data_IF_724149859099
#
_entry.id   IF_724149859099
#
_cell.length_a   1.000
_cell.length_b   1.000
_cell.length_c   1.000
_cell.angle_alpha   90.00
_cell.angle_beta   90.00
_cell.angle_gamma   90.00
#
_symmetry.space_group_name_H-M   'P 1'
#
loop_
_entity.id
_entity.type
_entity.pdbx_description
1 polymer ?
#
# COMPACT_ATOMS: atom_id res chain seq x y z
N UNK A 1 16.51 -17.99 -11.64
CA UNK A 1 15.40 -17.90 -12.77
C UNK A 1 15.45 -16.44 -12.71
N UNK A 2 15.54 -16.09 -13.90
CA UNK A 2 15.07 -15.01 -14.64
C UNK A 2 13.82 -14.78 -14.72
N UNK A 3 12.84 -14.02 -13.88
CA UNK A 3 11.56 -13.60 -13.85
C UNK A 3 11.81 -12.27 -15.18
N UNK A 4 10.76 -11.97 -15.97
CA UNK A 4 11.18 -10.60 -17.23
C UNK A 4 9.59 -10.09 -16.29
N UNK A 5 9.78 -8.70 -16.60
CA UNK A 5 9.03 -7.79 -16.31
C UNK A 5 8.89 -7.61 -14.71
N UNK A 6 9.53 -8.06 -13.82
CA UNK A 6 9.43 -7.70 -12.05
C UNK A 6 10.10 -6.48 -11.82
N UNK A 7 9.57 -5.63 -10.81
CA UNK A 7 10.22 -4.60 -10.47
C UNK A 7 10.51 -5.18 -8.55
N UNK A 8 11.68 -5.31 -8.48
CA UNK A 8 12.29 -5.65 -6.90
C UNK A 8 11.90 -3.73 -6.32
N UNK A 9 11.62 -3.79 -4.77
CA UNK A 9 10.98 -2.64 -4.30
C UNK A 9 12.37 -1.74 -4.08
N UNK A 10 12.48 -0.67 -4.24
CA UNK A 10 14.00 -0.21 -3.81
C UNK A 10 13.34 1.02 -2.64
N UNK A 11 13.74 0.68 -1.95
CA UNK A 11 13.93 1.72 -0.65
C UNK A 11 14.77 2.88 -0.84
N UNK A 12 15.62 2.69 -1.35
CA UNK A 12 16.49 3.93 -1.84
C UNK A 12 15.49 5.11 -3.05
N UNK A 13 14.64 4.52 -3.47
CA UNK A 13 14.03 5.55 -4.65
C UNK A 13 12.54 4.41 -4.66
N UNK A 14 11.48 4.78 -3.58
CA UNK A 14 10.26 4.29 -3.27
C UNK A 14 9.22 5.30 -2.42
N UNK A 15 7.55 4.49 -2.45
CA UNK A 15 6.94 6.05 -1.61
C UNK A 15 7.43 6.46 -0.60
N UNK A 16 8.24 5.48 0.60
CA UNK A 16 9.09 6.10 1.62
C UNK A 16 9.51 7.30 1.23
N UNK A 17 10.37 7.57 0.67
CA UNK A 17 10.92 8.73 0.11
C UNK A 17 10.24 9.99 -0.66
N UNK A 18 8.97 9.47 -0.95
CA UNK A 18 7.77 10.92 -0.85
C UNK A 18 8.01 11.61 -0.23
N UNK A 19 7.22 10.63 1.47
CA UNK A 19 7.02 11.06 2.66
C UNK A 19 7.92 11.92 3.47
N UNK A 20 9.22 11.32 3.31
CA UNK A 20 10.51 11.52 3.85
C UNK A 20 10.94 12.82 3.29
N UNK A 21 10.39 13.14 2.37
CA UNK A 21 10.92 14.33 1.61
C UNK A 21 9.89 15.69 2.49
N UNK A 22 8.72 15.45 2.15
CA UNK A 22 7.91 15.86 3.08
C UNK A 22 8.03 16.49 4.84
N UNK A 23 8.75 15.55 5.36
CA UNK A 23 8.83 15.18 6.52
C UNK A 23 9.95 16.17 7.16
N UNK A 24 11.24 16.33 6.06
CA UNK A 24 12.00 17.04 5.68
C UNK A 24 12.18 18.18 5.60
N UNK A 25 10.73 18.48 4.89
CA UNK A 25 10.41 20.26 4.63
C UNK A 25 10.22 20.48 6.22
N UNK A 26 9.51 20.05 6.73
CA UNK A 26 8.60 20.46 8.03
C UNK A 26 10.16 19.84 9.64
N UNK A 27 11.24 19.99 8.88
CA UNK A 27 12.64 19.94 10.18
C UNK A 27 12.37 18.53 10.43
N UNK A 28 11.77 17.39 10.36
CA UNK A 28 11.22 16.19 10.84
C UNK A 28 12.24 15.24 11.06
N UNK A 29 13.32 15.10 11.92
CA UNK A 29 14.02 13.89 11.33
C UNK A 29 13.81 12.42 11.39
N UNK A 30 14.47 12.02 10.46
CA UNK A 30 14.43 10.51 9.77
C UNK A 30 15.44 10.02 9.30
N UNK A 31 15.52 8.39 9.80
CA UNK A 31 16.64 7.98 9.18
C UNK A 31 16.61 7.21 7.46
N UNK A 32 15.39 7.19 7.06
CA UNK A 32 14.97 7.07 5.70
C UNK A 32 15.31 8.15 4.83
N UNK A 33 15.76 7.82 2.96
CA UNK A 33 16.35 8.35 2.51
C UNK A 33 14.93 9.02 1.60
N UNK A 34 14.64 10.41 1.33
CA UNK A 34 14.04 11.12 0.74
C UNK A 34 14.46 11.06 -0.87
N UNK A 35 13.70 12.29 -1.29
CA UNK A 35 13.48 11.94 -2.63
C UNK A 35 14.21 13.40 -3.34
N UNK A 36 15.43 13.05 -4.37
CA UNK A 36 16.42 14.17 -4.65
C UNK A 36 15.35 15.36 -4.92
N UNK A 37 14.58 14.31 -6.16
CA UNK A 37 13.79 15.16 -7.35
C UNK A 37 12.71 16.00 -6.05
N UNK A 38 11.92 15.88 -5.50
CA UNK A 38 11.18 16.43 -4.27
C UNK A 38 11.89 17.20 -3.93
N UNK A 39 12.64 16.80 -2.81
CA UNK A 39 13.93 17.98 -2.19
C UNK A 39 13.72 19.34 -2.95
N UNK A 40 13.99 18.99 -4.09
CA UNK A 40 14.39 20.11 -4.93
C UNK A 40 13.77 21.24 -5.04
N UNK A 41 12.18 20.42 -5.12
CA UNK A 41 11.26 21.50 -5.31
C UNK A 41 10.55 21.99 -4.23
N UNK A 42 10.64 20.84 -3.10
CA UNK A 42 10.54 21.61 -1.63
C UNK A 42 10.91 23.00 -0.80
N UNK A 43 12.29 22.40 -1.34
CA UNK A 43 13.49 23.69 -0.87
C UNK A 43 13.50 25.34 -1.33
N UNK A 44 12.98 24.85 -3.03
CA UNK A 44 13.10 26.22 -3.81
C UNK A 44 11.44 26.84 -3.52
N UNK A 45 10.39 26.28 -3.26
CA UNK A 45 9.17 26.76 -2.68
C UNK A 45 9.07 27.49 -1.69
N UNK A 46 8.30 28.34 -0.69
CA UNK A 46 8.10 28.87 0.47
C UNK A 46 6.50 28.56 0.70
N UNK A 47 6.46 27.09 0.53
CA UNK A 47 4.61 26.51 0.51
C UNK A 47 4.45 26.72 1.57
N UNK A 48 3.30 27.21 1.96
CA UNK A 48 2.31 27.44 3.57
C UNK A 48 1.03 26.07 3.27
N UNK A 49 1.11 25.30 2.44
CA UNK A 49 0.20 24.31 2.20
C UNK A 49 0.81 23.28 1.55
N UNK A 50 1.10 22.25 2.11
CA UNK A 50 1.19 21.02 1.66
C UNK A 50 0.58 19.68 1.50
N UNK A 51 0.10 19.63 0.64
CA UNK A 51 -1.15 18.62 0.09
C UNK A 51 -0.16 17.56 -0.77
N UNK A 52 -0.44 16.24 -0.09
CA UNK A 52 -0.07 14.69 -0.53
C UNK A 52 -1.26 14.16 -0.48
N UNK A 53 -1.64 13.97 -2.19
CA UNK A 53 -3.06 13.20 -2.52
C UNK A 53 -2.68 11.86 -3.05
N UNK A 54 -3.16 11.10 -2.51
CA UNK A 54 -3.23 9.37 -2.48
C UNK A 54 -4.37 8.76 -3.31
N UNK A 55 -4.26 8.36 -4.64
CA UNK A 55 -5.17 7.67 -5.63
C UNK A 55 -4.64 6.24 -5.72
N UNK A 56 -5.53 5.62 -4.54
CA UNK A 56 -5.60 4.27 -4.64
C UNK A 56 -5.47 3.24 -5.68
N UNK A 57 -4.01 2.79 -5.83
CA UNK A 57 -4.34 1.51 -7.53
C UNK A 57 -3.98 2.61 -8.17
N UNK A 58 -3.67 3.96 -8.53
CA UNK A 58 -3.15 4.18 -9.69
C UNK A 58 -1.75 4.45 -10.15
N UNK A 59 -1.37 2.98 -10.02
CA UNK A 59 0.07 3.06 -10.86
C UNK A 59 0.49 3.68 -11.72
N UNK A 60 1.93 3.58 -12.42
CA UNK A 60 2.41 4.59 -13.52
C UNK A 60 1.63 3.52 -14.85
N UNK A 61 1.17 2.62 -14.72
CA UNK A 61 1.18 1.79 -15.73
C UNK A 61 -0.29 2.08 -16.32
N UNK A 62 -1.43 2.49 -14.84
CA UNK A 62 -2.63 2.37 -15.27
C UNK A 62 -2.66 4.58 -16.27
N UNK A 63 -2.04 5.23 -15.42
CA UNK A 63 -1.86 6.42 -15.59
C UNK A 63 -1.59 6.54 -17.06
N UNK A 64 -0.18 5.73 -17.33
CA UNK A 64 0.32 5.77 -19.08
C UNK A 64 -0.87 5.43 -19.86
N UNK A 65 -1.78 4.66 -19.80
CA UNK A 65 -2.93 4.12 -20.81
C UNK A 65 -4.09 4.68 -20.67
N UNK A 66 -4.43 5.20 -19.40
CA UNK A 66 -5.44 6.57 -19.77
C UNK A 66 -5.30 7.56 -20.11
N UNK A 67 -4.14 7.99 -19.71
CA UNK A 67 -3.81 9.68 -19.99
C UNK A 67 -2.67 9.84 -19.87
N UNK A 68 -1.63 9.37 -20.96
CA UNK A 68 -0.29 9.57 -21.70
C UNK A 68 0.32 10.99 -21.61
N UNK A 69 -0.91 11.80 -22.31
CA UNK A 69 -0.15 12.64 -22.85
C UNK A 69 -1.13 14.12 -21.88
N UNK A 70 -1.96 13.29 -20.63
CA UNK A 70 -2.90 14.12 -19.66
C UNK A 70 -1.79 15.52 -18.94
N UNK A 71 -2.93 15.81 -18.42
CA UNK A 71 -2.07 16.70 -17.09
C UNK A 71 -1.34 16.18 -15.93
N UNK A 72 -1.52 14.93 -15.64
CA UNK A 72 -0.53 14.87 -14.75
C UNK A 72 0.67 13.95 -14.89
N UNK A 73 0.75 13.54 -16.64
CA UNK A 73 1.62 12.83 -17.37
C UNK A 73 2.58 14.21 -17.45
N UNK A 74 2.09 15.46 -17.84
CA UNK A 74 3.09 16.73 -17.97
C UNK A 74 3.76 17.16 -16.59
N UNK A 75 3.12 17.05 -15.54
CA UNK A 75 3.68 17.46 -14.23
C UNK A 75 3.99 16.09 -13.05
N UNK A 76 3.77 15.14 -14.10
CA UNK A 76 5.22 14.03 -13.74
C UNK A 76 6.55 14.52 -13.23
N UNK A 77 7.25 14.46 -11.69
CA UNK A 77 8.12 14.77 -11.71
C UNK A 77 9.41 13.13 -11.80
N UNK A 78 8.54 11.78 -11.33
CA UNK A 78 9.56 11.09 -10.98
C UNK A 78 8.07 9.76 -11.55
N UNK A 79 9.32 8.18 -11.40
CA UNK A 79 8.49 7.14 -11.20
C UNK A 79 9.43 5.98 -10.17
N UNK A 80 8.78 5.93 -8.74
CA UNK A 80 9.11 5.17 -8.07
C UNK A 80 8.60 4.16 -7.77
N UNK A 81 9.38 3.31 -7.34
CA UNK A 81 8.70 1.66 -6.35
C UNK A 81 7.32 2.06 -5.51
N UNK A 82 6.61 0.92 -5.52
CA UNK A 82 6.02 1.06 -4.06
C UNK A 82 6.43 0.68 -3.13
N UNK A 83 6.25 0.24 -1.57
CA UNK A 83 7.14 -0.64 -0.41
C UNK A 83 6.41 -2.08 -1.05
N UNK A 84 6.64 -2.76 -0.83
CA UNK A 84 6.49 -4.37 -0.54
C UNK A 84 6.15 -5.05 0.49
N UNK A 85 4.94 -5.95 0.79
CA UNK A 85 3.97 -6.06 -0.73
C UNK A 85 2.94 -4.68 -0.65
N UNK A 86 3.38 -4.15 -2.14
CA UNK A 86 2.24 -3.46 -2.57
C UNK A 86 1.08 -3.65 -3.05
N UNK A 87 0.54 -2.98 -1.19
CA UNK A 87 -0.74 -3.28 -1.23
C UNK A 87 -1.45 -1.96 0.20
N UNK A 88 -2.37 -1.88 -0.09
CA UNK A 88 -2.76 -0.43 0.62
C UNK A 88 -2.52 -0.63 2.23
N UNK A 89 -2.57 -1.61 2.95
CA UNK A 89 -1.96 -1.55 4.19
C UNK A 89 -0.80 -1.30 4.45
N UNK A 90 0.21 -1.73 3.75
CA UNK A 90 1.15 -1.22 3.71
C UNK A 90 1.99 -0.46 3.66
N UNK A 91 2.09 -0.06 2.36
CA UNK A 91 1.58 1.38 1.64
C UNK A 91 1.55 2.78 2.34
N UNK A 92 0.23 2.72 2.34
CA UNK A 92 -0.84 4.15 3.28
C UNK A 92 -0.05 3.76 4.65
N UNK A 93 0.04 2.62 5.33
CA UNK A 93 0.47 2.87 6.50
C UNK A 93 2.12 3.42 6.64
N UNK A 94 3.09 3.47 5.19
CA UNK A 94 4.39 3.94 5.38
C UNK A 94 4.13 5.81 5.06
N UNK A 95 2.91 5.86 4.45
CA UNK A 95 2.99 7.30 4.41
C UNK A 95 2.69 8.10 5.30
N UNK A 96 1.57 6.84 6.31
CA UNK A 96 0.83 7.59 7.53
C UNK A 96 2.28 7.73 8.72
N UNK A 97 3.12 6.56 8.59
CA UNK A 97 4.36 6.53 9.70
C UNK A 97 5.50 7.23 9.39
N UNK A 98 5.65 7.16 7.89
CA UNK A 98 7.27 7.92 7.19
C UNK A 98 7.97 6.58 7.47
N UNK A 99 7.49 5.30 7.83
CA UNK A 99 8.27 4.65 7.90
C UNK A 99 7.93 3.13 7.17
N UNK A 100 9.13 2.06 6.63
CA UNK A 100 9.05 0.93 5.68
C UNK A 100 8.11 0.22 6.54
N UNK A 101 7.40 -1.11 6.06
CA UNK A 101 6.87 -2.41 7.25
C UNK A 101 7.75 -2.56 7.47
N UNK A 102 9.08 -3.43 7.65
CA UNK A 102 9.88 -4.05 8.28
C UNK A 102 9.53 -3.13 9.79
N UNK A 103 9.47 -1.74 9.82
CA UNK A 103 9.30 -0.82 11.42
C UNK A 103 7.94 -0.62 12.05
N UNK A 104 6.92 -0.99 10.92
CA UNK A 104 5.49 -0.84 11.25
C UNK A 104 4.75 -1.96 11.39
N UNK A 105 5.59 -3.15 10.56
CA UNK A 105 4.73 -4.35 10.84
C UNK A 105 3.53 -4.49 10.30
N UNK A 106 3.31 -3.43 9.36
CA UNK A 106 2.08 -3.46 8.48
C UNK A 106 2.07 -4.16 7.09
N UNK A 107 2.56 -5.36 6.92
CA UNK A 107 2.75 -5.94 5.98
C UNK A 107 1.49 -5.83 4.42
N UNK A 108 0.16 -6.70 5.33
CA UNK A 108 -0.57 -6.92 4.58
C UNK A 108 -1.60 -6.82 4.67
N UNK A 109 -3.00 -7.35 4.20
CA UNK A 109 -4.13 -7.06 4.87
C UNK A 109 -4.88 -8.35 5.56
N UNK A 110 -4.31 -8.92 5.12
CA UNK A 110 -4.41 -10.64 6.55
C UNK A 110 -2.89 -11.22 7.50
N UNK A 111 -3.12 -10.84 8.38
CA UNK A 111 -2.03 -11.05 9.18
C UNK A 111 -1.83 -11.83 10.15
N UNK A 112 -1.19 -12.86 10.48
CA UNK A 112 -1.58 -14.29 11.33
C UNK A 112 -1.02 -13.45 12.88
N UNK A 113 -1.97 -13.30 14.21
CA UNK A 113 -1.09 -12.78 15.32
C UNK A 113 -1.68 -14.66 16.07
N UNK A 114 -0.51 -14.77 16.51
CA UNK A 114 -0.50 -16.22 17.72
C UNK A 114 -0.62 -15.52 18.63
N UNK A 115 -1.70 -14.49 19.40
CA UNK A 115 -2.11 -14.29 20.25
C UNK A 115 -3.83 -14.52 20.78
N UNK A 116 -4.12 -14.66 19.19
CA UNK A 116 -5.45 -14.56 19.11
C UNK A 116 -5.30 -16.45 18.18
N UNK A 117 -4.33 -16.60 17.74
CA UNK A 117 -4.38 -17.84 17.11
C UNK A 117 -4.91 -17.95 15.03
N UNK A 118 -5.04 -16.82 14.88
CA UNK A 118 -5.81 -16.23 13.76
C UNK A 118 -4.97 -15.73 12.77
N UNK A 119 -5.77 -15.48 11.99
CA UNK A 119 -5.41 -14.33 10.55
C UNK A 119 -6.38 -13.05 10.88
N UNK A 120 -6.04 -12.10 10.96
CA UNK A 120 -6.68 -10.75 11.24
C UNK A 120 -6.77 -9.97 10.15
N UNK A 121 -7.52 -9.12 9.83
CA UNK A 121 -7.49 -8.37 8.62
C UNK A 121 -7.20 -6.83 9.36
N UNK A 122 -6.62 -6.02 9.31
CA UNK A 122 -5.51 -4.92 9.41
C UNK A 122 -6.77 -3.58 9.37
N UNK A 123 -7.61 -3.61 8.61
CA UNK A 123 -7.99 -2.48 8.76
C UNK A 123 -9.42 -2.89 9.45
N UNK A 124 -10.02 -3.46 9.05
CA UNK A 124 -11.04 -4.05 9.62
C UNK A 124 -11.27 -4.47 11.49
N UNK A 125 -10.23 -5.19 11.69
CA UNK A 125 -10.03 -5.68 12.92
C UNK A 125 -10.62 -7.12 12.99
N UNK A 126 -11.28 -7.58 11.71
CA UNK A 126 -11.85 -8.67 11.76
C UNK A 126 -10.98 -10.17 11.80
N UNK A 127 -11.65 -11.37 12.12
CA UNK A 127 -11.17 -12.66 11.52
C UNK A 127 -11.33 -12.87 10.36
N UNK A 128 -9.80 -13.31 9.57
CA UNK A 128 -9.62 -12.98 7.96
C UNK A 128 -10.59 -13.98 7.50
N UNK A 129 -10.47 -15.55 8.21
CA UNK A 129 -11.53 -16.31 7.62
C UNK A 129 -12.81 -16.46 7.60
N UNK A 130 -13.50 -16.13 8.92
CA UNK A 130 -14.85 -16.29 9.73
C UNK A 130 -15.46 -14.63 9.38
N UNK A 131 -14.99 -13.79 8.99
CA UNK A 131 -15.00 -12.50 9.02
C UNK A 131 -15.71 -12.12 10.33
N UNK A 132 -15.72 -12.74 11.50
CA UNK A 132 -16.29 -12.42 12.78
C UNK A 132 -15.09 -11.22 13.80
N UNK A 133 -16.01 -10.47 14.16
CA UNK A 133 -15.42 -9.50 14.78
C UNK A 133 -14.48 -10.05 16.17
N UNK A 134 -12.91 -9.43 16.46
CA UNK A 134 -12.27 -10.01 17.60
C UNK A 134 -13.03 -10.08 18.85
N UNK A 135 -13.69 -11.05 19.65
CA UNK A 135 -14.23 -11.15 20.73
C UNK A 135 -13.78 -10.75 22.42
N UNK A 136 -12.43 -10.07 22.26
CA UNK A 136 -11.96 -9.74 23.24
C UNK A 136 -10.90 -8.36 23.24
N UNK A 137 -11.73 -7.29 23.01
CA UNK A 137 -11.66 -5.64 23.34
C UNK A 137 -10.36 -5.18 24.55
N UNK A 138 -10.24 -6.02 25.46
CA UNK A 138 -8.83 -5.82 26.38
C UNK A 138 -7.68 -6.31 25.91
N UNK A 139 -7.60 -7.22 24.78
CA UNK A 139 -6.38 -7.26 24.47
C UNK A 139 -6.40 -6.65 22.63
N UNK A 140 -6.23 -5.56 22.66
CA UNK A 140 -6.48 -4.83 21.16
C UNK A 140 -4.63 -4.88 21.12
N UNK A 141 -4.48 -5.89 20.46
CA UNK A 141 -3.11 -5.72 19.47
C UNK A 141 -2.49 -4.56 18.68
N UNK A 142 -3.61 -3.95 18.27
CA UNK A 142 -3.67 -2.91 17.58
C UNK A 142 -3.06 -1.65 18.21
N UNK A 143 -3.65 -1.38 19.11
CA UNK A 143 -3.37 -0.51 20.10
C UNK A 143 -1.99 -0.22 20.79
N UNK A 144 -1.46 -1.40 21.19
CA UNK A 144 -0.63 -2.00 22.10
C UNK A 144 0.43 -2.38 21.07
N UNK A 145 0.58 -3.44 20.18
CA UNK A 145 1.58 -3.48 19.60
C UNK A 145 1.87 -3.18 18.15
N UNK A 146 0.81 -2.85 17.34
CA UNK A 146 0.60 -2.24 16.04
C UNK A 146 0.86 -0.60 16.14
N UNK A 147 0.88 -0.32 17.13
CA UNK A 147 0.90 1.47 17.01
C UNK A 147 2.30 1.52 16.55
N UNK A 148 2.16 3.28 15.64
CA UNK A 148 3.36 4.09 15.11
C UNK A 148 3.20 5.48 15.58
N UNK A 149 4.22 6.38 15.36
CA UNK A 149 3.84 7.23 15.53
C UNK A 149 3.69 7.93 14.22
N UNK A 150 1.99 9.00 14.00
CA UNK A 150 1.97 9.46 12.64
C UNK A 150 2.46 10.31 12.01
N UNK A 151 2.87 10.46 11.11
CA UNK A 151 3.56 11.77 10.23
C UNK A 151 2.72 13.26 10.64
N UNK A 152 1.78 13.08 11.36
CA UNK A 152 0.87 14.37 11.54
C UNK A 152 1.14 14.90 12.68
N UNK A 153 1.61 13.50 13.78
CA UNK A 153 2.20 14.01 15.03
C UNK A 153 3.47 14.44 14.65
N UNK A 154 4.56 13.62 14.11
CA UNK A 154 5.74 14.36 13.91
C UNK A 154 6.07 15.64 13.48
N UNK A 155 4.99 16.37 12.75
CA UNK A 155 4.72 17.39 11.94
C UNK A 155 4.23 18.62 12.89
N UNK A 156 3.71 18.00 13.65
CA UNK A 156 3.01 19.12 14.48
C UNK A 156 3.71 19.18 15.52
N UNK A 157 4.47 18.29 16.37
CA UNK A 157 6.02 18.42 17.30
C UNK A 157 6.95 18.74 17.17
N UNK A 158 7.55 18.82 15.43
CA UNK A 158 8.93 19.57 15.04
C UNK A 158 8.14 21.32 14.79
N UNK A 159 6.79 21.00 14.60
CA UNK A 159 6.38 22.57 14.46
C UNK A 159 4.96 22.98 14.87
N UNK A 160 4.69 23.32 16.13
CA UNK A 160 3.11 23.66 16.88
C UNK A 160 2.32 24.73 15.98
N UNK A 161 3.14 25.72 15.01
CA UNK A 161 2.25 26.42 14.60
C UNK A 161 1.35 25.93 12.80
N UNK A 162 2.32 24.64 12.25
CA UNK A 162 1.66 23.79 11.23
C UNK A 162 0.35 22.61 11.67
N UNK A 163 -0.31 23.07 11.23
CA UNK A 163 -1.69 22.08 11.16
C UNK A 163 -1.98 20.82 10.67
N UNK A 164 -1.57 19.99 10.78
CA UNK A 164 -2.12 18.78 10.11
C UNK A 164 -3.29 17.94 10.18
N UNK A 165 -3.91 17.58 8.53
CA UNK A 165 -5.22 17.23 8.78
C UNK A 165 -5.03 15.98 7.74
N UNK A 166 -5.93 15.01 8.31
CA UNK A 166 -6.12 13.75 7.30
C UNK A 166 -7.52 13.60 6.34
N UNK A 167 -7.80 13.45 5.12
CA UNK A 167 -8.91 13.24 4.39
C UNK A 167 -9.26 11.84 3.99
N UNK A 168 -10.22 11.40 4.09
CA UNK A 168 -10.64 10.13 3.51
C UNK A 168 -11.76 9.42 4.42
N UNK A 169 -11.75 8.08 3.53
CA UNK A 169 -13.39 7.30 3.55
C UNK A 169 -13.42 7.23 5.10
N UNK A 170 -14.61 6.83 5.45
CA UNK A 170 -15.52 6.70 6.71
C UNK A 170 -14.82 5.54 7.75
N UNK A 171 -14.45 4.39 6.59
CA UNK A 171 -13.59 3.45 7.47
C UNK A 171 -12.31 3.21 7.45
N UNK A 172 -11.78 4.12 7.01
CA UNK A 172 -10.10 3.76 7.52
C UNK A 172 -9.69 5.02 9.09
N UNK A 173 -8.97 3.99 9.52
CA UNK A 173 -8.60 4.62 11.16
C UNK A 173 -7.93 6.07 10.71
N UNK A 174 -8.47 6.72 11.60
CA UNK A 174 -7.89 8.16 12.23
C UNK A 174 -6.60 8.13 12.89
N UNK A 175 -5.63 9.07 12.14
CA UNK A 175 -4.25 9.21 12.90
C UNK A 175 -3.96 10.63 13.31
N UNK A 176 -4.67 11.50 12.45
CA UNK A 176 -4.87 12.60 12.55
C UNK A 176 -5.51 13.32 13.67
N UNK A 177 -5.04 14.53 14.69
CA UNK A 177 -5.84 15.39 15.19
C UNK A 177 -7.51 15.89 14.68
N UNK A 178 -6.94 15.73 13.40
CA UNK A 178 -8.08 16.95 12.76
C UNK A 178 -8.45 15.84 11.57
N UNK A 179 -9.15 15.18 11.43
CA UNK A 179 -9.79 14.56 10.30
C UNK A 179 -11.02 14.41 10.23
N UNK A 180 -11.27 14.58 8.55
CA UNK A 180 -12.72 14.51 8.10
C UNK A 180 -12.84 13.25 6.93
N UNK A 181 -13.90 13.38 7.35
CA UNK A 181 -14.52 11.79 6.37
C UNK A 181 -15.19 12.60 5.12
N UNK A 182 -14.42 11.78 3.86
CA UNK A 182 -14.85 12.33 2.79
C UNK A 182 -14.45 10.71 1.69
N UNK A 183 -15.64 10.23 1.45
CA UNK A 183 -16.19 9.14 0.91
C UNK A 183 -15.70 9.39 -0.83
N UNK A 184 -15.61 10.31 -1.52
CA UNK A 184 -15.65 10.63 -2.91
C UNK A 184 -14.44 11.64 -3.20
N UNK A 185 -14.08 11.62 -4.28
CA UNK A 185 -13.21 13.04 -5.12
C UNK A 185 -13.74 14.34 -4.91
N UNK A 186 -14.99 14.28 -5.37
CA UNK A 186 -15.76 15.77 -4.65
C UNK A 186 -15.63 16.24 -3.04
N UNK A 187 -16.17 15.20 -2.33
CA UNK A 187 -15.42 15.47 -0.82
C UNK A 187 -14.41 15.88 -0.58
N UNK A 188 -13.05 15.27 -0.78
CA UNK A 188 -12.05 15.49 -1.01
C UNK A 188 -11.79 16.78 -1.10
N UNK A 189 -11.66 16.84 -2.39
CA UNK A 189 -11.71 18.58 -3.09
C UNK A 189 -12.51 20.04 -1.61
N UNK A 190 -13.45 19.31 -1.96
CA UNK A 190 -14.50 20.40 -1.19
C UNK A 190 -13.92 20.31 0.27
N UNK A 191 -13.37 19.81 0.96
CA UNK A 191 -12.55 19.60 1.98
C UNK A 191 -11.29 19.81 2.64
N UNK A 192 -10.98 19.96 0.97
CA UNK A 192 -9.37 20.51 0.71
C UNK A 192 -9.53 22.13 0.72
N UNK A 193 -10.25 22.45 -0.25
CA UNK A 193 -10.99 24.24 -0.22
C UNK A 193 -11.15 23.97 0.95
N UNK A 194 -11.51 23.87 1.94
CA UNK A 194 -12.57 24.61 3.05
C UNK A 194 -11.47 24.68 4.42
N UNK A 195 -10.20 23.58 3.89
CA UNK A 195 -9.25 23.42 5.30
C UNK A 195 -8.38 24.69 4.49
N UNK A 196 -7.61 25.25 3.18
CA UNK A 196 -7.39 26.16 2.64
C UNK A 196 -7.32 27.23 3.09
N UNK A 197 -8.81 28.13 3.38
CA UNK A 197 -9.62 29.02 3.80
C UNK A 197 -8.93 29.19 5.36
N UNK A 198 -8.44 28.15 6.44
CA UNK A 198 -8.20 28.30 7.20
C UNK A 198 -6.41 29.14 7.68
N UNK A 199 -6.28 29.75 8.68
CA UNK A 199 -5.13 30.64 8.88
C UNK A 199 -3.75 29.64 8.97
N UNK A 200 -2.82 29.84 8.54
CA UNK A 200 -1.43 29.24 8.97
C UNK A 200 -1.20 28.66 8.31
N UNK A 201 -0.18 27.46 8.19
CA UNK A 201 0.49 26.96 7.65
C UNK A 201 -0.02 24.90 7.58
N UNK A 202 0.34 24.43 6.69
CA UNK A 202 -0.60 23.36 6.58
C UNK A 202 -0.36 22.41 6.17
N UNK A 203 -0.02 20.85 6.55
CA UNK A 203 0.46 19.75 5.79
C UNK A 203 -1.37 19.28 5.64
N UNK A 204 -2.00 18.62 4.10
CA UNK A 204 -2.88 18.03 4.24
C UNK A 204 -2.39 16.25 3.37
N UNK A 205 -3.03 15.52 3.77
CA UNK A 205 -3.13 13.91 3.46
C UNK A 205 -4.57 13.62 3.42
N UNK A 206 -4.70 13.65 1.68
CA UNK A 206 -5.91 13.36 1.42
C UNK A 206 -6.11 11.59 0.30
N UNK A 207 -6.80 10.68 0.89
CA UNK A 207 -6.73 9.72 0.27
C UNK A 207 -7.74 9.24 -0.55
N UNK A 208 -7.92 8.57 -1.48
CA UNK A 208 -9.20 8.53 -2.19
C UNK A 208 -8.84 6.79 -2.46
N UNK A 209 -10.05 5.88 -1.94
CA UNK A 209 -9.76 4.52 -2.28
C UNK A 209 -10.49 3.89 -3.72
N UNK A 210 -10.02 5.08 -4.62
CA UNK A 210 -10.15 4.59 -6.43
C UNK A 210 -9.30 5.27 -6.76
N UNK A 211 -9.05 4.85 -8.04
CA UNK A 211 -9.58 3.81 -8.64
C UNK A 211 -9.19 2.43 -8.36
N UNK A 212 -8.43 2.02 -7.20
CA UNK A 212 -8.91 0.26 -6.61
C UNK A 212 -9.62 -0.16 -6.38
N UNK A 213 -10.92 0.47 -5.91
CA UNK A 213 -12.16 -0.59 -5.94
C UNK A 213 -12.66 -0.81 -7.60
N UNK A 214 -12.62 0.30 -8.08
CA UNK A 214 -12.75 0.40 -9.64
C UNK A 214 -11.41 -1.35 -10.51
N UNK A 215 -10.84 -0.91 -10.05
CA UNK A 215 -9.96 -1.61 -10.46
C UNK A 215 -10.20 -3.02 -10.17
N UNK A 216 -10.50 -3.53 -9.31
CA UNK A 216 -10.75 -4.64 -8.71
C UNK A 216 -12.21 -5.21 -9.25
N UNK A 217 -12.93 -4.43 -9.63
CA UNK A 217 -14.38 -4.89 -10.43
C UNK A 217 -14.74 -5.11 -11.53
N UNK A 218 -13.51 -4.11 -12.18
CA UNK A 218 -13.96 -3.94 -13.85
C UNK A 218 -12.22 -3.82 -14.89
N UNK A 219 -11.22 -4.27 -13.91
CA UNK A 219 -10.11 -4.55 -14.78
C UNK A 219 -9.62 -2.95 -15.09
N UNK A 220 -8.14 -3.37 -15.58
CA UNK A 220 -7.71 -2.23 -15.70
C UNK A 220 -7.48 -1.45 -16.91
N UNK A 221 -8.29 -1.81 -17.95
CA UNK A 221 -8.73 -1.69 -19.10
C UNK A 221 -9.80 -1.01 -19.43
N UNK A 222 -10.76 -0.95 -18.15
CA UNK A 222 -12.37 -0.43 -18.51
C UNK A 222 -12.83 1.13 -18.11
N UNK A 223 -13.90 1.40 -18.58
CA UNK A 223 -14.20 3.12 -19.35
C UNK A 223 -14.34 3.46 -17.85
N UNK A 224 -14.76 2.68 -16.31
CA UNK A 224 -15.16 3.10 -15.23
C UNK A 224 -13.94 3.65 -14.67
N UNK A 225 -12.42 2.82 -14.67
CA UNK A 225 -11.51 3.09 -14.32
C UNK A 225 -11.05 4.15 -14.99
N UNK A 226 -10.97 4.34 -16.45
CA UNK A 226 -10.26 5.50 -17.20
C UNK A 226 -11.30 6.73 -16.99
N UNK A 227 -12.80 6.72 -16.56
CA UNK A 227 -13.37 7.89 -16.45
C UNK A 227 -13.18 8.57 -14.96
N UNK A 228 -13.23 7.59 -14.10
CA UNK A 228 -12.63 8.11 -12.65
C UNK A 228 -11.28 8.67 -12.90
N UNK A 229 -9.82 8.27 -13.51
CA UNK A 229 -8.96 9.12 -13.14
C UNK A 229 -9.19 10.06 -14.31
N UNK A 230 -9.84 10.61 -15.33
CA UNK A 230 -9.77 11.64 -16.18
C UNK A 230 -10.64 12.58 -15.35
N UNK A 231 -11.70 12.23 -14.63
CA UNK A 231 -12.36 13.08 -13.47
C UNK A 231 -11.21 13.26 -12.65
N UNK A 232 -10.92 12.83 -12.28
CA UNK A 232 -9.65 13.04 -10.78
C UNK A 232 -8.52 13.95 -11.10
N UNK A 233 -8.06 13.72 -12.53
CA UNK A 233 -7.24 14.90 -12.67
C UNK A 233 -7.49 15.90 -13.45
N UNK A 234 -8.80 15.98 -13.96
CA UNK A 234 -9.78 17.20 -14.21
C UNK A 234 -9.94 18.05 -12.92
N UNK A 235 -10.57 17.15 -11.99
CA UNK A 235 -10.52 17.95 -10.79
C UNK A 235 -9.27 19.15 -9.54
N UNK A 236 -8.10 17.85 -9.87
CA UNK A 236 -7.06 18.59 -9.26
C UNK A 236 -6.37 19.39 -9.93
N UNK A 237 -6.15 19.58 -11.39
CA UNK A 237 -5.92 20.53 -12.26
C UNK A 237 -6.69 21.73 -11.86
N UNK A 238 -8.25 21.93 -11.72
CA UNK A 238 -9.23 22.63 -11.08
C UNK A 238 -8.81 23.32 -9.91
N UNK A 239 -8.05 22.41 -9.12
CA UNK A 239 -8.04 22.76 -7.56
C UNK A 239 -6.71 23.55 -7.38
N UNK A 240 -5.78 22.93 -8.34
CA UNK A 240 -4.73 24.02 -8.52
C UNK A 240 -4.92 25.29 -8.81
N UNK A 241 -5.35 25.44 -9.77
CA UNK A 241 -5.81 26.98 -10.32
C UNK A 241 -6.64 27.88 -9.49
N UNK A 242 -7.06 27.46 -8.64
CA UNK A 242 -7.96 27.82 -7.53
C UNK A 242 -6.80 28.22 -5.96
N UNK A 243 -5.89 27.34 -5.99
CA UNK A 243 -5.26 27.25 -4.91
C UNK A 243 -4.18 28.61 -5.28
N UNK A 244 -3.43 29.12 -4.05
CA UNK A 244 -2.24 30.12 -4.54
C UNK A 244 -0.50 29.10 -4.77
N UNK A 245 0.17 30.05 -5.03
CA UNK A 245 1.22 29.76 -5.38
C UNK A 245 2.42 28.94 -4.34
N UNK A 246 1.84 29.46 -3.37
CA UNK A 246 1.99 28.95 -1.64
C UNK A 246 1.68 27.89 -1.44
N UNK A 247 0.96 27.04 -2.35
CA UNK A 247 0.33 25.61 -2.19
C UNK A 247 1.18 24.49 -3.26
N UNK A 248 1.62 23.41 -2.33
CA UNK A 248 2.27 22.77 -3.51
C UNK A 248 1.02 21.36 -3.23
N UNK A 249 0.95 20.32 -4.61
CA UNK A 249 -0.15 19.62 -4.42
C UNK A 249 0.77 18.53 -5.01
N UNK A 250 1.11 17.42 -4.33
CA UNK A 250 1.95 16.22 -4.64
C UNK A 250 0.89 15.03 -4.37
N UNK A 251 0.80 14.66 -6.21
CA UNK A 251 -0.30 13.29 -6.35
C UNK A 251 0.83 12.08 -6.53
N UNK A 252 -0.23 10.86 -5.60
CA UNK A 252 0.92 9.77 -5.86
C UNK A 252 -0.24 8.82 -5.79
N UNK A 253 0.14 7.22 -5.62
CA UNK A 253 -0.69 6.35 -5.68
C UNK A 253 0.72 5.44 -4.27
N UNK A 254 -0.54 4.40 -3.96
CA UNK A 254 0.10 3.72 -2.63
C UNK A 254 0.74 2.33 -3.70
N UNK A 255 0.07 1.82 -4.67
CA UNK A 255 0.60 0.88 -5.64
C UNK A 255 -0.15 1.08 -7.08
N UNK A 256 0.16 -0.18 -8.09
CA UNK A 256 -0.94 -0.26 -8.97
C UNK A 256 -0.83 -1.46 -9.38
N UNK A 257 -1.72 -2.17 -9.93
CA UNK A 257 -2.63 -3.28 -10.38
C UNK A 257 -2.09 -4.08 -11.17
N UNK A 258 -2.53 -5.87 -11.52
CA UNK A 258 -2.53 -6.43 -12.69
C UNK A 258 -3.66 -7.01 -13.25
N UNK A 259 -3.98 -7.10 -14.16
CA UNK A 259 -4.84 -7.91 -14.64
C UNK A 259 -4.72 -9.52 -14.12
N UNK A 260 -5.89 -9.92 -14.00
CA UNK A 260 -5.81 -11.27 -13.57
C UNK A 260 -6.28 -12.62 -14.72
N UNK A 261 -5.62 -13.14 -14.98
CA UNK A 261 -4.83 -14.14 -16.06
C UNK A 261 -5.69 -15.45 -15.72
N UNK A 262 -4.84 -16.00 -14.58
CA UNK A 262 -5.23 -17.44 -13.75
C UNK A 262 -5.49 -17.10 -12.22
N UNK A 263 -6.67 -17.65 -11.54
CA UNK A 263 -6.81 -17.74 -10.42
C UNK A 263 -7.25 -18.82 -10.19
N UNK A 264 -5.99 -19.19 -9.02
CA UNK A 264 -5.90 -20.56 -8.52
C UNK A 264 -6.49 -21.21 -7.13
N UNK A 265 -7.10 -22.08 -6.78
CA UNK A 265 -7.77 -22.50 -5.56
C UNK A 265 -6.33 -23.72 -5.03
N UNK A 266 -6.02 -23.38 -3.73
CA UNK A 266 -5.34 -24.44 -2.89
C UNK A 266 -5.70 -25.81 -2.97
N UNK A 267 -7.16 -25.65 -2.64
CA UNK A 267 -7.92 -26.85 -2.47
C UNK A 267 -8.24 -27.81 -3.22
N UNK A 268 -7.71 -27.34 -4.80
CA UNK A 268 -7.50 -27.81 -5.55
C UNK A 268 -5.99 -29.09 -5.79
N UNK A 269 -5.15 -28.62 -4.45
CA UNK A 269 -3.64 -29.20 -4.63
C UNK A 269 -3.39 -29.66 -3.13
N UNK A 270 -4.17 -30.85 -2.56
CA UNK A 270 -4.40 -31.32 -1.75
C UNK A 270 -2.72 -32.09 -1.36
N UNK A 271 -2.06 -32.47 -2.22
CA UNK A 271 -1.00 -32.72 -1.76
C UNK A 271 0.30 -31.41 -1.32
N UNK A 272 -0.15 -30.14 -1.72
CA UNK A 272 0.31 -29.32 -1.18
C UNK A 272 -0.28 -29.04 0.46
N UNK A 273 -1.52 -28.95 0.37
CA UNK A 273 -2.32 -28.82 2.23
C UNK A 273 -1.67 -29.61 2.93
N UNK A 274 -1.63 -30.75 2.46
CA UNK A 274 -0.85 -31.37 3.89
C UNK A 274 0.38 -31.46 4.18
N UNK A 275 1.06 -30.19 3.30
CA UNK A 275 2.48 -30.25 3.55
C UNK A 275 2.03 -28.80 5.10
N UNK A 276 1.16 -28.30 5.27
CA UNK A 276 1.16 -26.82 5.84
C UNK A 276 0.27 -27.53 7.54
N UNK A 277 0.92 -26.44 8.26
CA UNK A 277 0.22 -26.37 9.29
C UNK A 277 -1.32 -25.55 9.70
N UNK A 278 -1.12 -24.37 8.96
CA UNK A 278 -2.41 -23.84 8.86
C UNK A 278 -2.28 -23.26 7.22
N UNK A 279 -3.66 -22.48 7.21
CA UNK A 279 -3.67 -21.75 5.64
C UNK A 279 -2.78 -21.21 5.81
N UNK A 280 -2.60 -20.17 4.42
CA UNK A 280 -1.57 -19.27 4.22
C UNK A 280 -2.27 -18.04 4.75
N UNK A 281 -1.57 -16.92 5.07
CA UNK A 281 -1.80 -15.32 5.31
C UNK A 281 -0.84 -14.64 4.15
N UNK A 282 -1.62 -13.08 4.66
CA UNK A 282 -0.78 -12.27 3.41
C UNK A 282 -2.18 -11.90 2.54
N UNK A 283 -1.45 -11.68 1.25
CA UNK A 283 -2.54 -11.78 0.16
C UNK A 283 -2.58 -12.77 -0.70
N UNK A 284 -3.30 -12.54 -1.82
CA UNK A 284 -3.49 -13.43 -3.04
C UNK A 284 -2.54 -13.21 -3.97
N UNK A 285 -1.69 -12.42 -3.85
CA UNK A 285 -0.27 -12.11 -4.56
C UNK A 285 0.82 -12.66 -4.07
N UNK A 286 0.78 -12.48 -2.62
CA UNK A 286 1.75 -12.27 -1.79
C UNK A 286 1.49 -13.69 -0.70
N UNK A 287 1.77 -14.10 -0.82
CA UNK A 287 1.58 -15.84 0.57
C UNK A 287 2.61 -15.90 1.10
N UNK A 288 2.30 -16.44 2.80
CA UNK A 288 2.89 -16.86 3.48
C UNK A 288 2.77 -17.67 3.97
N UNK A 289 3.42 -19.50 4.36
CA UNK A 289 3.60 -20.76 4.10
C UNK A 289 4.18 -20.64 5.56
N UNK A 290 3.27 -21.67 6.60
CA UNK A 290 3.84 -22.32 7.37
C UNK A 290 3.83 -23.65 6.92
N UNK A 291 4.64 -24.50 7.24
CA UNK A 291 4.95 -25.90 6.71
C UNK A 291 5.56 -26.90 7.71
N UNK A 292 5.10 -27.61 7.90
CA UNK A 292 5.59 -29.04 8.89
C UNK A 292 7.18 -29.33 8.74
N UNK A 293 7.92 -29.46 9.58
CA UNK A 293 9.21 -29.18 9.62
C UNK A 293 9.79 -30.73 8.83
N UNK A 294 9.20 -31.81 8.44
CA UNK A 294 9.21 -33.18 8.01
C UNK A 294 8.91 -32.60 6.64
N UNK A 295 7.81 -31.87 6.29
CA UNK A 295 7.53 -31.40 4.92
C UNK A 295 8.54 -30.62 4.15
N UNK A 296 9.73 -30.02 4.48
CA UNK A 296 10.09 -28.45 3.91
C UNK A 296 10.32 -28.68 2.59
N UNK A 297 11.59 -29.45 2.51
CA UNK A 297 11.82 -30.09 1.06
C UNK A 297 10.62 -30.43 -0.31
N UNK A 298 9.46 -31.28 0.48
CA UNK A 298 8.35 -31.92 -0.24
C UNK A 298 7.13 -30.99 -0.83
N UNK A 299 7.06 -30.06 0.41
CA UNK A 299 6.72 -28.22 0.14
C UNK A 299 7.30 -27.78 -1.24
N UNK A 300 8.64 -27.37 -0.68
CA UNK A 300 9.38 -26.71 -2.04
C UNK A 300 9.18 -27.68 -3.60
N UNK A 301 9.00 -28.94 -3.23
CA UNK A 301 8.99 -29.41 -4.30
C UNK A 301 7.70 -29.17 -5.14
N UNK A 302 7.00 -29.82 -4.78
CA UNK A 302 5.06 -29.68 -5.03
C UNK A 302 4.83 -28.48 -5.45
N UNK A 303 4.55 -27.39 -4.82
CA UNK A 303 5.43 -25.66 -5.11
C UNK A 303 5.34 -25.67 -5.72
N UNK A 304 6.48 -25.58 -6.73
CA UNK A 304 7.51 -25.10 -7.74
C UNK A 304 7.50 -25.99 -8.53
N UNK A 305 6.90 -27.16 -8.38
CA UNK A 305 6.40 -27.89 -9.28
C UNK A 305 4.89 -27.32 -10.27
N UNK A 306 3.97 -26.90 -9.10
CA UNK A 306 3.28 -26.60 -10.46
C UNK A 306 3.08 -24.87 -10.54
N UNK A 307 3.48 -24.23 -9.81
CA UNK A 307 3.61 -22.60 -9.45
C UNK A 307 4.85 -21.87 -10.26
N UNK A 308 6.02 -22.46 -10.15
CA UNK A 308 7.41 -21.30 -10.35
C UNK A 308 7.32 -21.03 -11.37
N UNK A 309 6.49 -21.05 -12.60
CA UNK A 309 6.31 -20.32 -13.73
C UNK A 309 5.44 -18.67 -13.26
N UNK A 310 5.11 -18.85 -12.21
CA UNK A 310 4.46 -17.75 -11.94
C UNK A 310 4.43 -17.02 -10.67
N UNK A 311 5.14 -18.02 -9.47
CA UNK A 311 5.36 -17.80 -8.38
C UNK A 311 6.58 -17.66 -7.91
N UNK A 312 7.25 -16.87 -7.45
CA UNK A 312 8.52 -17.40 -7.21
C UNK A 312 8.65 -17.24 -5.35
N UNK A 313 8.57 -18.61 -4.98
CA UNK A 313 8.70 -19.14 -3.46
C UNK A 313 10.45 -18.94 -3.54
N UNK A 314 10.33 -18.48 -1.90
CA UNK A 314 11.33 -18.19 -1.64
C UNK A 314 11.24 -18.52 0.48
N UNK A 315 12.33 -18.51 0.96
CA UNK A 315 12.70 -18.71 2.86
C UNK A 315 12.37 -17.49 3.21
N UNK A 316 11.92 -17.91 4.46
CA UNK A 316 12.03 -16.32 4.75
C UNK A 316 13.36 -16.07 5.03
N UNK A 317 14.33 -16.73 5.27
CA UNK A 317 15.45 -15.67 5.57
C UNK A 317 15.84 -15.23 3.98
N UNK A 318 15.33 -15.92 3.13
CA UNK A 318 15.52 -15.06 1.63
C UNK A 318 14.85 -13.76 1.56
N UNK A 319 13.58 -14.05 1.88
CA UNK A 319 12.35 -12.41 1.52
C UNK A 319 13.14 -11.40 2.89
N UNK A 320 13.09 -11.60 4.05
CA UNK A 320 13.61 -10.90 5.48
C UNK A 320 15.24 -10.59 5.24
N UNK A 321 16.02 -10.87 4.90
CA UNK A 321 17.73 -10.94 5.34
C UNK A 321 18.30 -10.62 3.79
N UNK A 322 17.83 -11.37 2.78
CA UNK A 322 19.35 -11.26 1.95
C UNK A 322 18.23 -10.38 0.73
N UNK A 323 17.13 -10.06 0.33
CA UNK A 323 16.35 -9.28 -0.70
C UNK A 323 15.78 -8.19 0.34
N UNK A 324 15.49 -8.48 1.36
CA UNK A 324 14.89 -7.15 2.40
C UNK A 324 13.67 -6.70 1.61
N UNK A 325 12.40 -7.29 1.42
CA UNK A 325 11.39 -7.34 0.71
C UNK A 325 10.96 -6.05 1.56
N UNK A 326 10.38 -5.95 2.85
CA UNK A 326 10.07 -5.43 3.71
C UNK A 326 11.06 -3.93 4.18
N UNK A 327 11.67 -3.83 3.52
CA UNK A 327 12.95 -2.66 3.54
C UNK A 327 13.82 -3.10 4.93
N UNK A 328 14.35 -2.08 5.34
CA UNK A 328 15.58 -2.13 6.86
C UNK A 328 15.36 -0.88 7.38
N UNK A 329 15.38 -0.84 8.71
CA UNK A 329 15.57 -0.28 9.98
C UNK A 329 15.49 -1.20 11.47
N UNK A 330 14.57 -0.28 12.18
CA UNK A 330 14.02 -1.02 13.45
C UNK A 330 13.20 -1.95 13.57
N UNK A 331 13.49 -3.47 13.38
CA UNK A 331 12.63 -4.34 13.36
C UNK A 331 12.00 -4.28 13.97
N UNK A 332 10.51 -3.86 13.56
CA UNK A 332 9.38 -4.75 14.59
C UNK A 332 9.37 -6.16 15.21
N UNK A 333 8.72 -5.91 16.38
CA UNK A 333 9.60 -7.38 17.05
C UNK A 333 7.78 -8.38 16.35
N UNK A 334 7.01 -8.59 15.82
CA UNK A 334 6.43 -9.39 15.14
C UNK A 334 6.95 -9.86 13.32
N UNK A 335 7.49 -9.07 13.18
CA UNK A 335 7.61 -9.65 11.30
C UNK A 335 8.21 -11.16 11.83
N UNK A 336 8.40 -11.35 13.28
CA UNK A 336 8.88 -12.99 12.57
C UNK A 336 7.60 -13.79 13.13
N UNK A 337 6.87 -13.20 13.28
CA UNK A 337 5.33 -14.40 13.77
C UNK A 337 4.28 -14.24 12.51
N UNK A 338 4.53 -12.67 11.71
CA UNK A 338 3.84 -12.53 10.51
C UNK A 338 4.63 -13.74 9.42
N UNK A 339 5.84 -13.42 9.01
CA UNK A 339 6.24 -14.56 8.35
C UNK A 339 6.33 -16.01 8.63
N UNK A 340 6.04 -17.06 8.02
CA UNK A 340 6.38 -18.44 7.73
C UNK A 340 7.76 -18.60 7.27
N UNK A 341 7.55 -19.88 7.00
CA UNK A 341 8.45 -20.87 6.66
C UNK A 341 8.92 -20.41 4.92
N UNK A 342 7.77 -19.84 4.65
CA UNK A 342 8.37 -19.59 3.02
C UNK A 342 7.49 -18.38 2.51
N UNK A 343 7.64 -17.73 1.73
CA UNK A 343 6.91 -16.53 0.86
C UNK A 343 6.86 -17.24 -0.87
N UNK A 344 5.46 -16.41 -0.93
CA UNK A 344 5.44 -16.81 -2.57
C UNK A 344 5.00 -15.57 -3.24
N UNK A 345 5.72 -15.27 -3.93
CA UNK A 345 5.49 -13.72 -4.73
C UNK A 345 5.00 -13.82 -6.16
N UNK A 346 3.77 -13.37 -6.64
CA UNK A 346 3.81 -13.28 -7.79
C UNK A 346 4.67 -12.32 -8.57
N UNK A 347 4.76 -12.99 -9.78
CA UNK A 347 5.62 -12.74 -10.92
C UNK A 347 4.91 -12.80 -12.57
N UNK A 348 3.69 -12.59 -12.19
CA UNK A 348 3.29 -13.26 -13.35
C UNK A 348 1.58 -12.39 -13.23
N UNK A 349 0.41 -12.61 -13.77
CA UNK A 349 -0.79 -12.25 -13.79
C UNK A 349 -1.78 -13.26 -13.24
N UNK A 350 -1.01 -14.15 -12.38
CA UNK A 350 -1.69 -15.11 -11.46
C UNK A 350 -1.92 -14.81 -9.64
N UNK A 351 -2.98 -15.21 -9.67
CA UNK A 351 -3.59 -15.39 -7.97
C UNK A 351 -3.81 -16.72 -7.05
N UNK A 352 -3.50 -16.83 -5.89
CA UNK A 352 -3.81 -18.20 -5.04
C UNK A 352 -4.90 -16.98 -4.41
N UNK A 353 -6.40 -17.63 -4.29
CA UNK A 353 -7.51 -17.11 -3.93
C UNK A 353 -7.47 -17.91 -2.29
N UNK A 354 -6.88 -16.70 -1.53
CA UNK A 354 -7.46 -17.10 0.15
C UNK A 354 -8.70 -17.09 0.61
N UNK A 355 -9.37 -16.73 0.00
CA UNK A 355 -10.95 -16.65 0.40
C UNK A 355 -11.82 -18.19 0.11
N UNK A 356 -10.97 -18.90 -0.38
CA UNK A 356 -11.03 -20.41 -0.87
C UNK A 356 -11.50 -20.96 0.27
N UNK A 357 -10.58 -20.80 1.17
CA UNK A 357 -11.25 -21.44 2.65
C UNK A 357 -12.24 -21.22 3.41
N UNK A 358 -12.86 -20.07 2.71
CA UNK A 358 -14.29 -19.64 3.13
C UNK A 358 -15.40 -19.56 2.80
N UNK A 359 -15.68 -19.01 1.81
CA UNK A 359 -16.67 -18.39 1.24
C UNK A 359 -16.84 -19.53 -0.17
N UNK A 360 -17.83 -19.89 -0.21
CA UNK A 360 -18.86 -20.35 -1.60
C UNK A 360 -19.07 -18.96 -2.57
N UNK A 361 -18.76 -18.63 -3.78
CA UNK A 361 -19.26 -17.78 -4.44
C UNK A 361 -18.89 -16.37 -4.69
N UNK A 362 -17.94 -15.71 -4.34
CA UNK A 362 -17.08 -14.42 -4.58
C UNK A 362 -16.00 -14.87 -5.69
N UNK A 363 -16.64 -13.42 -6.76
CA UNK A 363 -16.38 -13.17 -7.88
C UNK A 363 -15.10 -13.16 -7.82
N UNK A 364 -14.20 -13.96 -8.62
CA UNK A 364 -12.66 -13.61 -8.86
C UNK A 364 -12.37 -12.16 -9.14
N UNK A 365 -11.45 -11.31 -8.60
CA UNK A 365 -11.06 -10.07 -9.05
C UNK A 365 -10.71 -10.42 -10.44
N UNK A 366 -10.84 -8.83 -11.01
CA UNK A 366 -10.71 -8.65 -12.55
C UNK A 366 -9.26 -7.91 -12.51
N UNK A 367 -8.86 -7.63 -11.34
CA UNK A 367 -7.20 -6.88 -11.46
C UNK A 367 -7.10 -6.96 -9.85
N UNK A 368 -5.82 -7.32 -9.14
CA UNK A 368 -5.26 -7.55 -8.14
C UNK A 368 -3.79 -6.61 -8.14
N UNK A 369 -3.27 -6.73 -7.07
CA UNK A 369 -2.04 -5.63 -6.79
C UNK A 369 -1.05 -6.94 -5.54
N UNK A 370 0.35 -6.53 -4.92
CA UNK A 370 0.63 -7.57 -4.18
C UNK A 370 2.00 -7.82 -5.00
N UNK A 371 1.49 -7.85 -5.91
CA UNK A 371 2.89 -9.15 -6.85
C UNK A 371 4.12 -8.27 -7.28
N UNK A 372 5.19 -8.63 -8.19
CA UNK A 372 6.43 -8.08 -8.35
C UNK A 372 6.24 -7.19 -9.50
N UNK A 373 5.30 -7.57 -10.27
CA UNK A 373 5.01 -7.16 -11.89
C UNK A 373 5.09 -5.51 -11.78
N UNK A 374 5.86 -5.43 -12.86
CA UNK A 374 6.07 -3.49 -12.92
C UNK A 374 4.82 -2.78 -12.90
N UNK A 375 3.50 -3.16 -13.16
CA UNK A 375 2.80 -2.90 -13.17
C UNK A 375 1.78 -2.79 -12.09
N UNK A 376 2.48 -3.14 -10.88
CA UNK A 376 1.93 -3.09 -9.72
C UNK A 376 3.09 -2.68 -8.86
N UNK A 377 4.30 -2.44 -9.03
CA UNK A 377 5.62 -1.70 -8.36
C UNK A 377 5.82 -0.20 -8.80
N UNK A 378 5.43 -0.11 -9.65
CA UNK A 378 5.79 1.55 -10.33
C UNK A 378 4.57 1.96 -10.00
N UNK A 379 5.12 3.71 -9.35
CA UNK A 379 4.06 4.81 -9.01
C UNK A 379 4.61 5.93 -9.29
N UNK A 380 3.48 6.57 -9.94
CA UNK A 380 4.19 8.31 -9.68
C UNK A 380 4.30 8.86 -9.60
N UNK A 381 5.12 10.24 -9.29
CA UNK A 381 5.04 10.99 -8.31
C UNK A 381 5.07 12.16 -9.04
N UNK A 382 3.99 12.97 -9.14
CA UNK A 382 3.08 13.95 -9.59
C UNK A 382 3.27 15.54 -8.68
N UNK A 383 3.79 16.63 -9.27
CA UNK A 383 4.02 17.94 -8.70
C UNK A 383 2.76 18.73 -9.64
N UNK A 384 2.16 19.04 -8.84
CA UNK A 384 0.81 20.39 -9.08
C UNK A 384 1.20 21.74 -8.50
#
# INVERSE_FOLDING_TARGET
MEYKDIVLPNYDHCILGTITSILKYYNVETSHKSLESLDNILVKGKYKNVILFILDGMGEHILNNISKNGYFNQNKLDVVTSVYPSTTTAALTTYYSGQPPYETGWIAWSQYFKEYGRAIDMFSHNESYMREPLKNPNKDVFKTDMHYKSVYEKIEEANSNIKAFEIGPEYAERRAKRSIIADNIDELISSINDIYELPGEKFILAYSDNPDGLLHKYGTDSEEVKNYVLDAEAKLKELKEKLGEDTLIIVSADHGHKNIDKAYTLLDYPEILECLIMPPTLESRVLTFWVKEDMRDVFEERFNKQFKEEFWLMTKEEFLNEYKFLGTGNKHHKIDDFIGNYVALSVAGSMIRLETFLAEGKPVKKSTHCGLTKDEMEVPVIVL
#
